data_IF_863489835944
#
_entry.id   IF_863489835944
#
_cell.length_a   1.000
_cell.length_b   1.000
_cell.length_c   1.000
_cell.angle_alpha   90.00
_cell.angle_beta   90.00
_cell.angle_gamma   90.00
#
_symmetry.space_group_name_H-M   'P 1'
#
loop_
_entity.id
_entity.type
_entity.pdbx_description
1 polymer ?
#
# COMPACT_ATOMS: atom_id res chain seq x y z
N UNK A 1 3.68 11.98 -15.91
CA UNK A 1 4.79 11.96 -14.96
C UNK A 1 4.62 10.33 -14.43
N UNK A 2 6.21 10.01 -14.00
CA UNK A 2 5.97 8.86 -13.09
C UNK A 2 5.62 8.61 -11.60
N UNK A 3 5.81 7.18 -11.92
CA UNK A 3 5.29 6.81 -10.82
C UNK A 3 5.66 7.45 -9.41
N UNK A 4 5.37 8.43 -8.41
CA UNK A 4 5.84 9.20 -7.48
C UNK A 4 5.78 8.25 -6.23
N UNK A 5 6.92 8.03 -5.56
CA UNK A 5 6.97 7.74 -4.29
C UNK A 5 6.46 8.54 -3.40
N UNK A 6 4.91 7.97 -2.69
CA UNK A 6 4.89 8.49 -1.74
C UNK A 6 5.14 8.41 0.25
N UNK A 7 5.45 8.82 0.71
CA UNK A 7 6.01 7.96 1.83
C UNK A 7 5.23 6.56 2.23
N UNK A 8 6.32 5.64 2.99
CA UNK A 8 5.33 4.69 3.28
C UNK A 8 4.77 4.53 4.85
N UNK A 9 3.79 4.51 4.74
CA UNK A 9 3.03 4.19 6.18
C UNK A 9 4.02 3.00 6.84
N UNK A 10 4.29 3.00 8.17
CA UNK A 10 4.63 2.04 9.05
C UNK A 10 3.76 2.05 10.31
N UNK A 11 3.24 0.98 10.31
CA UNK A 11 2.41 0.72 11.93
C UNK A 11 3.55 -0.86 12.37
N UNK A 12 3.98 -0.42 13.61
CA UNK A 12 4.46 -1.46 14.20
C UNK A 12 3.17 -1.64 15.25
N UNK A 13 3.50 -3.03 15.57
CA UNK A 13 2.74 -3.72 16.40
C UNK A 13 3.56 -4.64 17.67
N UNK A 14 3.78 -4.49 18.42
CA UNK A 14 4.22 -5.53 19.49
C UNK A 14 3.33 -6.34 20.72
N UNK A 15 3.76 -7.66 20.67
CA UNK A 15 2.95 -8.51 21.13
C UNK A 15 3.44 -9.57 22.36
N UNK A 16 3.04 -9.89 23.26
CA UNK A 16 3.48 -10.87 24.02
C UNK A 16 3.66 -12.50 23.54
N UNK A 17 4.79 -12.75 23.16
CA UNK A 17 4.99 -14.00 22.84
C UNK A 17 4.92 -15.68 23.86
N UNK A 18 4.85 -15.01 25.16
CA UNK A 18 4.15 -15.78 25.87
C UNK A 18 3.24 -15.32 26.58
N UNK A 19 1.94 -16.78 27.12
CA UNK A 19 0.74 -16.63 27.47
C UNK A 19 1.03 -15.99 29.10
N UNK A 20 2.26 -16.43 29.82
CA UNK A 20 2.61 -16.49 31.21
C UNK A 20 3.90 -16.21 31.52
N UNK A 21 4.66 -15.47 32.63
CA UNK A 21 5.68 -14.95 33.12
C UNK A 21 6.41 -14.05 32.31
N UNK A 22 7.05 -14.80 31.49
CA UNK A 22 8.00 -13.88 30.41
C UNK A 22 7.14 -13.01 30.04
N UNK A 23 7.23 -11.29 30.71
CA UNK A 23 7.50 -10.13 29.83
C UNK A 23 8.77 -9.20 28.58
N UNK A 24 9.90 -10.06 29.00
CA UNK A 24 10.38 -9.86 27.80
C UNK A 24 10.35 -10.51 26.44
N UNK A 25 9.74 -11.48 26.58
CA UNK A 25 9.87 -11.87 24.79
C UNK A 25 8.24 -11.45 24.28
N UNK A 26 8.76 -10.20 23.93
CA UNK A 26 7.93 -9.58 22.96
C UNK A 26 8.27 -9.76 22.27
N UNK A 27 7.01 -10.18 20.86
CA UNK A 27 7.54 -10.52 18.92
C UNK A 27 6.97 -8.77 18.92
N UNK A 28 7.87 -8.62 17.63
CA UNK A 28 7.30 -7.26 16.80
C UNK A 28 6.94 -7.28 15.44
N UNK A 29 5.70 -7.34 14.73
CA UNK A 29 5.28 -7.39 14.00
C UNK A 29 5.43 -5.50 13.18
N UNK A 30 5.79 -5.63 12.00
CA UNK A 30 5.18 -4.22 11.04
C UNK A 30 4.05 -4.44 9.87
N UNK A 31 3.38 -3.52 9.03
CA UNK A 31 2.76 -3.54 8.06
C UNK A 31 3.39 -2.31 7.48
N UNK A 32 4.11 -2.45 6.76
CA UNK A 32 4.31 -0.95 5.30
C UNK A 32 3.80 -1.18 4.11
N UNK A 33 2.88 0.22 4.07
CA UNK A 33 1.96 0.30 3.42
C UNK A 33 2.64 1.35 2.13
N UNK A 34 2.91 0.88 1.32
CA UNK A 34 3.56 1.16 0.03
C UNK A 34 2.28 2.46 -0.88
N UNK A 35 2.80 3.20 -1.20
CA UNK A 35 1.86 4.13 -1.78
C UNK A 35 2.52 4.66 -2.72
N UNK A 36 1.78 5.04 -4.12
CA UNK A 36 2.46 5.79 -5.50
C UNK A 36 1.28 6.28 -5.80
N UNK A 37 1.83 7.56 -6.08
CA UNK A 37 0.65 8.07 -7.04
C UNK A 37 1.62 8.12 -8.36
N UNK A 38 0.38 8.56 -9.69
CA UNK A 38 0.31 8.56 -10.75
C UNK A 38 -0.33 9.06 -11.91
N UNK A 39 0.30 10.69 -11.64
CA UNK A 39 -0.08 11.64 -12.65
C UNK A 39 -0.25 11.83 -14.05
N UNK A 40 -1.93 11.81 -14.67
CA UNK A 40 -1.92 11.41 -16.29
C UNK A 40 -2.67 13.06 -16.75
N UNK A 41 -1.48 13.38 -17.19
CA UNK A 41 -1.76 14.76 -17.80
C UNK A 41 -3.14 15.57 -18.57
N UNK A 42 -2.85 14.79 -19.16
CA UNK A 42 -3.98 14.59 -19.94
C UNK A 42 -4.92 13.37 -20.52
N UNK A 43 -5.89 13.18 -19.97
CA UNK A 43 -6.86 12.16 -19.74
C UNK A 43 -7.64 11.84 -20.87
N UNK A 44 -7.31 11.22 -22.32
CA UNK A 44 -8.23 10.51 -22.84
C UNK A 44 -9.14 9.50 -22.80
N UNK A 45 -10.64 9.62 -23.57
CA UNK A 45 -11.32 8.34 -23.29
C UNK A 45 -11.00 6.93 -23.62
N UNK A 46 -10.00 7.04 -24.61
CA UNK A 46 -9.34 5.57 -24.70
C UNK A 46 -8.18 5.22 -23.48
N UNK A 47 -7.48 5.81 -23.14
CA UNK A 47 -6.45 5.89 -22.01
C UNK A 47 -7.17 5.53 -20.84
N UNK A 48 -8.11 6.27 -20.39
CA UNK A 48 -8.91 5.39 -19.00
C UNK A 48 -9.84 4.05 -19.38
N UNK A 49 -10.21 3.63 -20.46
CA UNK A 49 -10.67 2.67 -20.66
C UNK A 49 -9.69 1.69 -20.34
N UNK A 50 -8.44 2.01 -21.27
CA UNK A 50 -7.26 1.17 -20.92
C UNK A 50 -7.03 0.78 -19.51
N UNK A 51 -6.93 1.95 -18.64
CA UNK A 51 -6.84 1.71 -16.94
C UNK A 51 -7.61 0.84 -16.45
N UNK A 52 -8.83 1.05 -16.53
CA UNK A 52 -9.87 0.02 -16.50
C UNK A 52 -9.31 -1.56 -16.53
N UNK A 53 -8.98 -1.78 -17.90
CA UNK A 53 -9.08 -2.90 -18.77
C UNK A 53 -7.80 -3.66 -17.96
N UNK A 54 -6.77 -3.52 -17.37
CA UNK A 54 -5.40 -3.49 -16.83
C UNK A 54 -5.81 -4.41 -15.90
N UNK A 55 -5.01 -5.60 -16.08
CA UNK A 55 -5.15 -6.64 -14.93
C UNK A 55 -3.91 -6.30 -13.93
N UNK A 56 -4.67 -5.82 -12.47
CA UNK A 56 -3.94 -5.23 -11.76
C UNK A 56 -3.83 -6.74 -10.59
N UNK A 57 -2.52 -6.88 -9.76
CA UNK A 57 -2.62 -8.22 -8.85
C UNK A 57 -3.40 -8.08 -8.02
N UNK A 58 -4.05 -9.16 -7.39
CA UNK A 58 -5.26 -8.73 -6.21
C UNK A 58 -4.61 -8.34 -5.06
N UNK A 59 -3.25 -7.79 -4.96
CA UNK A 59 -2.90 -7.14 -3.50
C UNK A 59 -2.74 -5.83 -3.99
N UNK A 60 -3.02 -5.21 -4.68
CA UNK A 60 -2.51 -3.76 -5.32
C UNK A 60 -3.97 -3.05 -4.99
N UNK A 61 -4.42 -1.97 -4.36
CA UNK A 61 -5.43 -1.15 -4.30
C UNK A 61 -5.30 0.02 -4.96
N UNK A 62 -5.97 0.28 -5.59
CA UNK A 62 -5.67 1.65 -6.54
C UNK A 62 -7.21 2.31 -6.51
N UNK A 63 -6.77 3.68 -5.89
CA UNK A 63 -7.69 5.60 -6.06
C UNK A 63 -7.90 5.80 -7.06
N UNK A 64 -8.87 6.14 -8.01
CA UNK A 64 -8.93 7.48 -9.07
C UNK A 64 -9.59 8.38 -8.93
N UNK A 65 -9.04 9.30 -8.58
CA UNK A 65 -9.23 10.47 -8.90
C UNK A 65 -9.42 11.51 -9.88
N UNK A 66 -10.59 12.14 -10.32
CA UNK A 66 -10.81 12.94 -11.56
C UNK A 66 -10.76 14.33 -11.20
#
# INVERSE_FOLDING_TARGET
MGPVPLPTKNRIYCVLKSLHVHKDAIFHFEIRTHQRLIDILHPTAQTINSLKQLHLSAGVDVEVKL
#
